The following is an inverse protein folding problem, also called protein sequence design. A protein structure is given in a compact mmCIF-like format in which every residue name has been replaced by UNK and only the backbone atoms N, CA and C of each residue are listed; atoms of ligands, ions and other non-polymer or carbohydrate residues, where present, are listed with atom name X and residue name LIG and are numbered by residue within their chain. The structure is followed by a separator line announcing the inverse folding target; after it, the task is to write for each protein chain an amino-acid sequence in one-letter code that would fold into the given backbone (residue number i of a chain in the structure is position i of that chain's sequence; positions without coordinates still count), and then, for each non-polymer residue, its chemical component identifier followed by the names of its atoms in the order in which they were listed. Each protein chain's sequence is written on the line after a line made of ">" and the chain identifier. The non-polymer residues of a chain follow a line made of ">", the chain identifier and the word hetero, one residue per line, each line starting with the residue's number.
data_IF_581300212107
#
_entry.id   IF_581300212107
#
_cell.length_a   1.000
_cell.length_b   1.000
_cell.length_c   1.000
_cell.angle_alpha   90.00
_cell.angle_beta   90.00
_cell.angle_gamma   90.00
#
_symmetry.space_group_name_H-M   'P 1'
#
loop_
_entity.id
_entity.type
_entity.pdbx_description
1 polymer ?
#
# COMPACT_ATOMS: atom_id res chain seq x y z
N UNK A 1 -4.18 6.68 23.29
CA UNK A 1 -3.10 7.12 23.31
C UNK A 1 -2.93 7.40 21.41
N UNK A 2 -2.07 8.28 20.94
CA UNK A 2 -2.21 8.75 19.85
C UNK A 2 -1.10 8.69 18.77
N UNK A 3 -1.19 7.62 18.03
CA UNK A 3 -0.26 7.37 16.72
C UNK A 3 -0.45 8.76 15.56
N UNK A 4 1.23 9.36 15.21
CA UNK A 4 0.59 10.12 14.51
C UNK A 4 1.56 10.29 13.30
N UNK A 5 1.00 10.29 12.16
CA UNK A 5 1.80 10.08 10.76
C UNK A 5 0.89 10.01 9.49
N UNK A 6 1.67 10.19 7.98
CA UNK A 6 0.84 10.05 7.11
C UNK A 6 0.69 8.59 6.71
N UNK A 7 1.26 7.13 7.43
CA UNK A 7 0.99 6.00 7.17
C UNK A 7 1.07 5.67 5.82
N UNK A 8 1.35 6.17 4.97
CA UNK A 8 0.81 5.67 3.02
C UNK A 8 1.81 4.42 3.41
N UNK A 9 1.38 3.19 2.61
CA UNK A 9 1.99 1.94 3.07
C UNK A 9 1.81 1.21 3.89
N UNK A 10 1.89 1.66 5.20
CA UNK A 10 1.83 1.30 6.36
C UNK A 10 2.91 0.07 6.81
N UNK A 11 4.01 0.61 5.98
CA UNK A 11 5.24 -0.04 6.09
C UNK A 11 5.96 -0.46 7.89
N UNK A 12 7.10 -1.14 7.50
CA UNK A 12 7.46 -1.63 8.99
C UNK A 12 8.06 -0.31 9.73
N UNK A 13 7.91 0.82 9.49
CA UNK A 13 9.03 1.83 10.21
C UNK A 13 7.46 2.87 10.65
N UNK A 14 6.33 2.45 9.91
CA UNK A 14 5.13 2.91 10.74
C UNK A 14 4.65 1.61 11.56
N UNK A 15 4.47 0.35 11.53
CA UNK A 15 4.23 -0.23 12.51
C UNK A 15 5.44 -0.64 13.94
N UNK A 16 6.28 0.00 13.51
CA UNK A 16 7.19 0.91 14.88
C UNK A 16 6.28 1.73 15.33
N UNK A 17 6.21 2.81 15.06
CA UNK A 17 4.70 4.37 15.68
C UNK A 17 3.89 3.40 16.40
N UNK A 18 3.01 2.50 15.51
CA UNK A 18 1.86 1.92 15.91
C UNK A 18 1.48 1.23 16.83
N UNK A 19 2.84 0.22 17.29
CA UNK A 19 3.56 -0.62 18.18
C UNK A 19 3.34 0.12 19.65
N UNK A 20 4.35 1.22 19.47
CA UNK A 20 4.19 2.16 21.06
C UNK A 20 2.71 2.25 21.30
N UNK A 21 1.51 2.73 20.03
CA UNK A 21 0.69 3.21 20.93
C UNK A 21 -0.33 2.04 21.41
N UNK A 22 -0.10 1.00 20.78
CA UNK A 22 -0.73 -0.04 21.21
C UNK A 22 -0.28 -0.70 22.87
N UNK A 23 1.23 -0.82 23.12
CA UNK A 23 1.90 -0.82 24.10
C UNK A 23 1.45 -0.25 24.76
N UNK A 24 1.17 1.35 24.76
CA UNK A 24 0.54 2.22 25.96
C UNK A 24 -0.90 2.02 26.12
N UNK A 25 -1.08 2.06 24.78
CA UNK A 25 -2.75 1.86 25.34
C UNK A 25 -3.29 0.23 26.27
N UNK A 26 -2.65 -0.68 25.82
CA UNK A 26 -2.66 -1.87 26.91
C UNK A 26 -1.79 -1.84 28.51
N UNK A 27 -1.10 -1.07 28.64
CA UNK A 27 -0.60 -0.32 29.57
C UNK A 27 -1.17 0.03 30.70
N UNK A 28 -2.20 1.12 29.60
CA UNK A 28 -3.04 2.15 30.69
C UNK A 28 -4.42 2.15 30.50
N UNK A 29 -4.91 0.81 30.20
CA UNK A 29 -6.16 0.77 29.86
C UNK A 29 -7.10 1.48 28.91
N UNK A 30 -6.16 2.30 28.11
CA UNK A 30 -6.95 3.38 26.82
C UNK A 30 -6.77 2.24 25.69
N UNK A 31 -7.56 3.46 24.93
CA UNK A 31 -7.77 3.68 23.23
C UNK A 31 -6.03 3.88 22.63
N UNK A 32 -5.91 2.82 21.57
CA UNK A 32 -5.03 3.16 20.84
C UNK A 32 -5.74 4.10 19.09
N UNK A 33 -5.42 5.04 18.68
CA UNK A 33 -5.75 5.85 17.80
C UNK A 33 -4.88 6.22 16.46
N UNK A 34 -4.92 5.83 15.54
CA UNK A 34 -4.38 6.31 14.81
C UNK A 34 -4.84 7.96 14.10
N UNK A 35 -4.11 8.86 14.34
CA UNK A 35 -4.38 10.28 13.62
C UNK A 35 -3.33 10.06 12.38
N UNK A 36 -3.95 10.02 11.10
CA UNK A 36 -3.53 10.28 9.64
C UNK A 36 -4.20 11.52 8.43
N UNK A 37 -3.72 11.40 7.43
CA UNK A 37 -4.92 12.07 6.33
C UNK A 37 -4.86 11.22 5.57
N UNK A 38 -6.28 11.41 4.45
CA UNK A 38 -7.14 10.42 3.47
C UNK A 38 -5.50 10.61 2.57
N UNK A 39 -5.21 12.35 2.16
CA UNK A 39 -4.58 12.62 1.01
C UNK A 39 -3.04 12.47 1.59
N UNK A 40 -2.47 12.61 0.60
CA UNK A 40 -0.63 13.38 1.06
C UNK A 40 -0.99 14.92 1.11
N UNK A 41 -0.45 15.59 2.00
CA UNK A 41 -0.46 17.17 2.23
C UNK A 41 0.56 17.88 1.12
N UNK A 42 1.12 17.30 0.05
CA UNK A 42 1.92 17.77 -0.52
C UNK A 42 0.90 18.33 -1.83
N UNK A 43 -0.23 17.51 -2.02
CA UNK A 43 -1.60 17.36 -3.28
C UNK A 43 -2.27 18.82 -3.05
N UNK A 44 -2.35 19.44 -1.66
CA UNK A 44 -2.83 20.80 -1.39
C UNK A 44 -1.24 22.05 -1.98
N UNK A 45 -0.38 21.09 -1.19
CA UNK A 45 0.94 22.47 -1.02
C UNK A 45 1.65 22.50 -2.33
N UNK A 46 1.89 21.79 -3.05
CA UNK A 46 2.38 21.09 -4.24
C UNK A 46 1.82 20.00 -5.36
N UNK A 47 0.80 20.53 -5.93
CA UNK A 47 0.52 19.29 -6.45
C UNK A 47 1.22 19.03 -7.39
N UNK A 48 2.08 19.40 -8.23
CA UNK A 48 2.44 18.77 -9.56
C UNK A 48 4.06 17.87 -8.81
N UNK A 49 4.08 17.85 -7.66
CA UNK A 49 4.93 17.07 -6.99
C UNK A 49 4.72 16.27 -5.25
N UNK A 50 3.39 16.14 -5.62
CA UNK A 50 2.46 15.23 -4.86
C UNK A 50 2.50 13.88 -5.17
N UNK A 51 3.58 13.10 -4.22
CA UNK A 51 3.59 11.60 -4.59
C UNK A 51 2.60 10.65 -4.92
N UNK A 52 2.75 9.56 -5.53
CA UNK A 52 1.23 8.49 -5.49
C UNK A 52 1.20 7.76 -4.40
N UNK A 53 0.16 8.16 -3.92
CA UNK A 53 -0.69 7.11 -2.60
C UNK A 53 -0.10 5.38 -3.25
N UNK A 54 0.67 4.59 -1.99
CA UNK A 54 0.93 3.23 -1.70
C UNK A 54 -0.35 2.98 -1.89
N UNK A 55 -1.60 3.32 -1.20
CA UNK A 55 -2.79 2.37 -0.95
C UNK A 55 -3.48 3.65 -0.64
N UNK A 56 -4.89 3.43 -1.25
CA UNK A 56 -6.32 4.48 -1.05
C UNK A 56 -6.69 4.47 0.83
N UNK A 57 -7.18 5.71 1.11
CA UNK A 57 -7.72 6.13 2.46
C UNK A 57 -8.59 4.86 3.04
N UNK A 58 -9.36 4.49 2.54
CA UNK A 58 -10.10 2.86 2.82
C UNK A 58 -9.30 1.67 3.52
N UNK A 59 -7.92 1.44 2.21
CA UNK A 59 -7.23 0.00 2.60
C UNK A 59 -6.07 0.32 3.61
N UNK A 60 -6.09 2.10 3.66
CA UNK A 60 -5.02 2.49 4.87
C UNK A 60 -5.94 2.19 6.05
N UNK A 61 -6.95 2.76 6.11
CA UNK A 61 -8.13 2.22 7.74
C UNK A 61 -7.79 1.44 7.80
N UNK A 62 -8.28 0.40 6.61
CA UNK A 62 -7.98 -1.26 7.29
C UNK A 62 -7.02 -1.88 7.47
N UNK A 63 -5.69 -1.67 6.99
CA UNK A 63 -4.64 -1.78 7.73
C UNK A 63 -4.00 -1.58 8.88
N UNK A 64 -4.13 0.27 9.41
CA UNK A 64 -4.21 0.73 10.60
C UNK A 64 -4.72 -0.21 11.59
N UNK A 65 -5.83 -0.85 11.53
CA UNK A 65 -6.70 -1.48 12.59
C UNK A 65 -5.88 -2.71 12.81
N UNK A 66 -5.90 -3.50 11.49
CA UNK A 66 -5.32 -4.87 11.51
C UNK A 66 -4.27 -4.71 12.42
N UNK A 67 -3.58 -3.22 12.15
CA UNK A 67 -2.08 -2.77 13.11
C UNK A 67 -2.38 -2.93 14.79
N UNK A 68 -3.85 -3.32 15.09
CA UNK A 68 -4.49 -2.96 16.66
C UNK A 68 -4.69 -1.55 17.13
N UNK A 69 -5.01 -0.54 15.92
CA UNK A 69 -5.38 0.84 16.00
C UNK A 69 -6.96 0.09 16.34
N UNK A 70 -7.69 0.60 17.71
CA UNK A 70 -9.18 1.05 17.80
C UNK A 70 -10.07 1.55 16.92
N UNK A 71 -9.23 3.07 16.87
CA UNK A 71 -10.06 3.87 16.21
C UNK A 71 -9.15 4.20 14.67
N UNK A 72 -9.45 4.94 13.65
CA UNK A 72 -8.41 6.16 12.72
C UNK A 72 -9.34 7.11 12.11
N UNK A 73 -8.04 7.81 13.01
CA UNK A 73 -9.22 9.56 12.41
C UNK A 73 -7.87 10.00 11.22
N UNK A 74 -8.92 9.96 9.95
CA UNK A 74 -8.64 10.65 9.17
C UNK A 74 -8.93 12.26 8.79
N UNK A 75 -7.89 12.66 9.17
CA UNK A 75 -8.25 14.00 9.07
C UNK A 75 -7.97 14.97 7.72
N UNK A 76 -8.96 15.79 7.31
CA UNK A 76 -8.42 16.79 5.71
C UNK A 76 -7.57 17.36 6.47
N UNK A 77 -6.94 17.37 5.10
CA UNK A 77 -5.47 18.38 5.02
C UNK A 77 -6.24 19.69 4.13
N UNK A 78 -6.27 20.67 4.85
CA UNK A 78 -7.67 21.46 3.63
C UNK A 78 -6.31 22.54 4.28
N UNK A 79 -6.70 23.96 3.83
CA UNK A 79 -6.10 25.16 3.69
C UNK A 79 -5.66 25.59 5.26
N UNK A 80 -6.82 25.47 5.77
CA UNK A 80 -7.11 26.17 7.59
C UNK A 80 -6.21 25.63 8.04
N UNK A 81 -5.78 23.85 7.91
CA UNK A 81 -5.24 23.02 8.90
C UNK A 81 -3.47 23.12 8.28
N UNK A 82 -3.50 23.62 6.87
CA UNK A 82 -1.83 23.68 6.57
C UNK A 82 -1.46 25.13 7.16
N UNK A 83 -2.20 25.92 7.83
CA UNK A 83 -1.49 27.09 8.30
C UNK A 83 -1.67 27.33 9.61
N UNK A 84 -1.73 25.87 10.32
CA UNK A 84 -1.51 26.15 11.95
C UNK A 84 -0.39 26.43 12.38
N UNK A 85 -0.03 27.22 13.16
CA UNK A 85 1.71 27.03 13.80
C UNK A 85 1.52 25.69 14.25
N UNK A 86 3.10 25.21 14.43
CA UNK A 86 3.52 24.14 15.02
C UNK A 86 2.86 24.41 16.47
N UNK A 87 2.87 25.66 17.33
CA UNK A 87 2.68 25.86 18.69
C UNK A 87 1.46 25.45 18.81
N UNK A 88 0.62 25.84 17.63
CA UNK A 88 -1.11 25.38 18.20
C UNK A 88 -1.15 23.71 17.90
N UNK A 89 -0.36 23.21 17.26
CA UNK A 89 -0.92 21.67 17.26
C UNK A 89 -1.18 20.84 18.07
N UNK A 90 -0.75 20.93 19.33
CA UNK A 90 -1.01 20.40 20.76
C UNK A 90 -2.62 20.51 21.34
N UNK A 91 -1.87 22.10 20.70
CA UNK A 91 -3.48 22.55 22.03
C UNK A 91 -4.76 22.06 21.34
N UNK A 92 -4.62 21.64 20.18
CA UNK A 92 -5.70 21.15 18.88
C UNK A 92 -6.04 19.81 18.74
N UNK A 93 -5.03 18.91 19.23
CA UNK A 93 -5.04 17.74 19.49
C UNK A 93 -5.70 17.32 20.76
N UNK A 94 -5.47 18.21 21.96
CA UNK A 94 -6.33 18.22 23.24
C UNK A 94 -7.45 18.76 23.07
N UNK A 95 -8.16 19.39 22.24
CA UNK A 95 -9.35 20.51 22.15
C UNK A 95 -10.01 18.96 21.26
N UNK A 96 -9.78 18.16 20.65
CA UNK A 96 -10.87 17.27 19.68
C UNK A 96 -10.63 15.71 20.84
N UNK A 97 -9.61 15.65 21.23
CA UNK A 97 -9.31 14.77 21.89
C UNK A 97 -8.71 14.87 23.58
N UNK A 98 -10.35 14.71 24.46
CA UNK A 98 -9.84 15.52 25.74
C UNK A 98 -8.96 14.64 26.88
N UNK A 99 -9.17 12.80 26.43
CA UNK A 99 -8.62 12.15 27.02
C UNK A 99 -7.68 11.79 26.14
N UNK A 100 -6.65 12.34 25.54
CA UNK A 100 -5.37 12.36 25.18
C UNK A 100 -4.46 12.19 26.19
N UNK A 101 -3.41 11.18 26.05
CA UNK A 101 -2.48 10.94 27.21
C UNK A 101 -1.34 10.68 26.59
N UNK A 102 -0.76 9.89 25.54
CA UNK A 102 0.31 10.11 24.82
C UNK A 102 0.44 9.92 23.34
N UNK A 103 1.61 10.62 22.74
CA UNK A 103 1.98 11.07 21.50
C UNK A 103 2.38 10.18 20.93
N UNK A 104 2.55 9.07 20.14
CA UNK A 104 3.31 8.19 19.20
C UNK A 104 4.28 8.55 18.10
N UNK A 105 5.25 8.81 17.84
CA UNK A 105 5.11 9.29 16.26
C UNK A 105 7.28 8.58 15.80
N UNK A 106 7.08 8.92 14.91
CA UNK A 106 8.34 8.82 14.50
C UNK A 106 9.80 9.44 14.27
N UNK A 107 11.25 9.26 14.61
CA UNK A 107 12.20 10.19 14.47
C UNK A 107 12.01 11.39 13.56
N UNK A 108 11.49 11.05 12.18
CA UNK A 108 11.45 12.18 11.47
C UNK A 108 10.04 12.77 11.06
N UNK A 109 9.40 12.83 12.23
CA UNK A 109 8.29 13.59 12.28
C UNK A 109 7.98 14.99 11.77
N UNK A 110 7.13 15.27 11.18
CA UNK A 110 7.38 17.08 11.31
C UNK A 110 5.98 17.79 11.05
N UNK A 111 5.75 18.60 11.51
CA UNK A 111 4.00 19.08 11.36
C UNK A 111 4.05 20.49 12.24
N UNK A 112 2.91 20.93 11.75
CA UNK A 112 2.56 22.96 11.87
C UNK A 112 2.90 23.33 10.01
N UNK A 113 2.63 24.41 10.17
CA UNK A 113 3.01 25.45 9.23
C UNK A 113 4.82 25.68 8.63
N UNK A 114 4.93 24.76 7.40
CA UNK A 114 5.99 24.62 6.74
C UNK A 114 7.22 23.55 7.29
N UNK A 115 6.17 22.90 8.14
CA UNK A 115 6.74 21.97 8.72
C UNK A 115 7.79 21.80 9.83
N UNK A 116 7.86 23.35 10.53
CA UNK A 116 8.84 23.90 11.10
C UNK A 116 8.94 22.97 12.60
N UNK A 117 8.21 21.89 13.01
CA UNK A 117 7.53 21.42 14.24
C UNK A 117 8.51 20.32 13.87
N UNK A 118 9.34 19.82 14.89
CA UNK A 118 9.85 18.18 14.84
C UNK A 118 9.61 17.52 16.01
N UNK A 119 10.25 16.34 16.62
CA UNK A 119 10.05 15.64 17.54
C UNK A 119 10.19 16.54 18.87
N UNK A 120 11.45 17.57 19.11
CA UNK A 120 11.58 17.96 19.99
C UNK A 120 10.63 19.48 20.24
N UNK A 121 10.11 19.86 19.67
CA UNK A 121 9.21 21.17 19.62
C UNK A 121 7.83 20.32 20.34
N UNK A 122 7.70 19.26 19.83
CA UNK A 122 6.36 18.56 19.98
C UNK A 122 6.30 17.92 21.34
N UNK A 123 7.74 17.66 22.44
CA UNK A 123 7.91 17.09 23.27
C UNK A 123 7.64 18.46 24.34
N UNK A 124 8.29 19.56 24.10
CA UNK A 124 8.41 20.91 24.58
C UNK A 124 6.56 21.06 24.88
N UNK A 125 6.22 21.39 23.73
CA UNK A 125 4.70 21.73 23.43
C UNK A 125 3.53 20.54 24.53
N UNK A 126 3.89 19.11 24.27
CA UNK A 126 2.98 18.17 24.84
C UNK A 126 3.57 18.74 26.49
N UNK A 127 4.42 18.64 26.89
CA UNK A 127 4.82 18.54 28.33
C UNK A 127 3.87 20.00 28.85
N UNK A 128 3.37 20.47 28.34
CA UNK A 128 2.64 21.98 29.08
C UNK A 128 1.32 21.56 28.91
N UNK A 129 0.89 20.79 28.42
CA UNK A 129 -0.48 19.86 28.72
C UNK A 129 -0.31 18.90 29.35
N UNK A 130 0.65 18.28 29.70
CA UNK A 130 0.82 17.03 30.78
C UNK A 130 1.20 15.79 30.09
N UNK A 131 1.00 16.21 28.43
CA UNK A 131 1.16 14.45 27.76
C UNK A 131 2.74 13.84 27.76
N UNK A 132 2.79 12.72 27.09
CA UNK A 132 3.77 12.23 26.88
C UNK A 132 4.15 12.24 25.59
N UNK A 133 5.25 12.50 25.03
CA UNK A 133 5.74 11.53 23.36
C UNK A 133 6.72 10.51 23.46
N UNK A 134 6.30 9.69 22.70
CA UNK A 134 6.85 8.52 22.46
C UNK A 134 7.75 8.38 21.02
N UNK A 135 8.88 8.56 21.15
CA UNK A 135 9.78 8.37 19.44
C UNK A 135 10.19 7.06 19.04
N UNK A 136 9.36 6.73 17.81
CA UNK A 136 9.38 5.29 17.61
C UNK A 136 11.20 4.74 17.20
N UNK A 137 12.06 4.07 17.13
CA UNK A 137 13.11 3.97 16.16
C UNK A 137 12.81 3.58 14.75
N UNK A 138 13.74 4.00 14.04
CA UNK A 138 14.00 4.09 12.54
C UNK A 138 14.33 2.31 12.27
N UNK A 139 13.37 1.83 11.29
CA UNK A 139 13.42 0.68 10.99
C UNK A 139 14.67 0.83 9.53
N UNK A 140 15.35 -0.60 9.16
CA UNK A 140 16.36 0.10 8.03
C UNK A 140 15.95 -0.97 6.99
N UNK A 141 16.23 -1.08 5.70
CA UNK A 141 16.14 -2.29 4.76
C UNK A 141 17.18 -2.34 3.66
N UNK A 142 18.14 -3.07 3.74
CA UNK A 142 19.41 -2.60 3.39
C UNK A 142 20.53 -1.45 3.72
N UNK A 143 20.35 -0.58 2.48
CA UNK A 143 21.44 1.00 3.13
C UNK A 143 20.96 1.92 3.89
N UNK A 144 19.38 1.46 4.33
CA UNK A 144 19.33 3.24 4.28
C UNK A 144 17.40 2.53 5.34
N UNK A 145 16.88 3.39 5.61
CA UNK A 145 15.82 3.49 6.10
C UNK A 145 14.79 3.16 5.88
N UNK A 146 13.64 2.25 5.99
CA UNK A 146 12.34 2.53 5.41
C UNK A 146 12.01 3.54 5.33
N UNK A 147 11.05 3.83 4.31
CA UNK A 147 9.98 4.94 3.63
C UNK A 147 9.50 4.60 2.79
N UNK A 148 8.17 5.23 2.47
CA UNK A 148 7.41 5.18 1.60
C UNK A 148 7.85 5.59 -0.09
N UNK A 149 8.76 6.63 0.12
CA UNK A 149 9.52 7.09 -1.12
C UNK A 149 10.62 5.50 -2.31
N UNK A 150 11.02 4.84 -0.73
CA UNK A 150 12.28 3.84 -0.94
C UNK A 150 10.90 2.92 -1.75
N UNK A 151 9.82 2.66 -0.87
CA UNK A 151 9.25 1.50 -1.07
C UNK A 151 8.36 1.79 -3.05
N UNK A 152 7.99 3.38 -3.49
CA UNK A 152 8.00 3.57 -4.64
C UNK A 152 8.61 3.45 -5.42
N UNK A 153 10.03 3.89 -5.61
CA UNK A 153 11.02 3.34 -6.30
C UNK A 153 11.27 1.85 -6.29
N UNK A 154 11.27 1.16 -5.28
CA UNK A 154 11.13 -0.16 -5.61
C UNK A 154 10.41 -1.26 -6.01
N UNK A 155 9.46 0.04 -6.37
CA UNK A 155 7.70 -1.05 -7.10
C UNK A 155 8.12 -0.43 -8.54
N UNK A 156 8.63 0.83 -8.65
CA UNK A 156 8.58 1.27 -10.10
C UNK A 156 10.12 0.53 -10.54
N UNK A 157 10.69 -0.03 -9.79
CA UNK A 157 11.72 -1.06 -10.74
C UNK A 157 11.14 -2.38 -10.59
N UNK A 158 10.44 -2.79 -10.11
CA UNK A 158 9.80 -4.55 -10.25
C UNK A 158 10.69 -4.81 -8.68
N UNK A 159 11.54 -4.52 -7.91
CA UNK A 159 12.29 -4.81 -7.01
C UNK A 159 10.78 -5.16 -5.80
N UNK A 160 10.33 -6.33 -6.07
CA UNK A 160 8.83 -7.00 -5.14
C UNK A 160 9.70 -7.56 -4.04
N UNK A 161 10.31 -8.39 -3.88
CA UNK A 161 11.24 -8.64 -2.59
C UNK A 161 11.60 -7.66 -1.28
N UNK A 162 12.36 -6.63 -1.96
CA UNK A 162 12.43 -4.96 -0.85
C UNK A 162 11.06 -4.77 -0.84
N UNK A 163 10.14 -4.82 -1.62
CA UNK A 163 9.12 -3.80 -1.35
C UNK A 163 8.27 -4.76 -0.03
N UNK A 164 8.48 -5.96 -0.27
CA UNK A 164 7.19 -7.09 0.60
C UNK A 164 8.79 -6.67 2.06
N UNK A 165 9.83 -6.57 1.98
CA UNK A 165 10.48 -6.68 3.52
C UNK A 165 9.90 -5.12 4.02
N UNK A 166 10.19 -4.09 2.97
CA UNK A 166 9.86 -2.84 3.85
C UNK A 166 8.86 -2.62 4.57
N UNK A 167 7.69 -3.11 3.16
CA UNK A 167 6.34 -3.37 3.92
C UNK A 167 5.61 -3.88 5.29
N UNK A 168 6.53 -5.59 5.68
CA UNK A 168 6.39 -6.20 6.35
C UNK A 168 5.27 -7.29 6.38
N UNK A 169 4.60 -7.12 4.89
CA UNK A 169 3.70 -7.91 3.84
C UNK A 169 4.16 -8.16 2.42
N UNK A 170 2.92 -8.87 1.89
CA UNK A 170 3.21 -8.86 0.57
C UNK A 170 2.61 -7.54 0.17
N UNK A 171 2.71 -7.11 -1.04
CA UNK A 171 1.96 -6.15 -1.69
C UNK A 171 0.98 -7.11 -2.47
N UNK A 172 -0.07 -5.83 -2.35
CA UNK A 172 -1.18 -6.45 -2.92
C UNK A 172 -2.09 -5.51 -4.31
N UNK A 173 -2.27 -6.43 -4.98
CA UNK A 173 -3.55 -5.97 -6.19
C UNK A 173 -4.71 -6.20 -5.94
N UNK A 174 -6.19 -5.53 -5.52
CA UNK A 174 -7.07 -5.66 -5.08
C UNK A 174 -7.72 -4.85 -6.57
N UNK A 175 -9.19 -5.99 -7.16
CA UNK A 175 -10.29 -5.47 -7.41
C UNK A 175 -11.14 -6.40 -7.90
N UNK A 176 -12.21 -6.12 -8.71
CA UNK A 176 -13.06 -6.62 -8.80
C UNK A 176 -13.02 -7.22 -10.28
N UNK A 177 -13.30 -8.91 -10.24
CA UNK A 177 -13.16 -9.06 -12.03
C UNK A 177 -13.70 -8.92 -13.00
N UNK A 178 -13.65 -8.28 -13.75
CA UNK A 178 -14.25 -7.65 -14.88
C UNK A 178 -13.96 -8.37 -16.45
N UNK A 179 -15.10 -8.04 -17.16
CA UNK A 179 -14.80 -8.50 -18.34
C UNK A 179 -13.92 -8.27 -19.46
N UNK A 180 -13.38 -8.76 -19.80
CA UNK A 180 -12.30 -8.93 -20.92
C UNK A 180 -12.92 -9.37 -22.35
N UNK A 181 -11.32 -9.04 -23.33
CA UNK A 181 -11.70 -9.71 -24.63
C UNK A 181 -11.61 -10.57 -25.06
N UNK A 182 -11.20 -11.45 -23.95
CA UNK A 182 -11.40 -13.24 -23.72
C UNK A 182 -10.19 -13.94 -24.51
N UNK A 183 -8.78 -12.89 -25.21
CA UNK A 183 -7.86 -13.33 -25.67
C UNK A 183 -7.12 -14.31 -25.54
N UNK A 184 -6.51 -14.48 -23.98
CA UNK A 184 -6.18 -15.17 -23.45
C UNK A 184 -6.78 -16.79 -23.88
N UNK A 185 -8.31 -16.79 -23.62
CA UNK A 185 -8.90 -18.13 -23.73
C UNK A 185 -8.38 -18.75 -25.25
N UNK A 186 -8.70 -17.62 -26.46
CA UNK A 186 -8.54 -19.22 -27.52
C UNK A 186 -7.12 -18.92 -27.80
N UNK A 187 -6.03 -18.78 -27.14
CA UNK A 187 -5.05 -18.80 -27.16
C UNK A 187 -4.20 -20.37 -26.20
N UNK A 188 -5.44 -20.34 -25.13
CA UNK A 188 -5.12 -21.41 -24.36
C UNK A 188 -4.84 -21.31 -22.76
N UNK A 189 -4.76 -19.98 -22.87
CA UNK A 189 -4.38 -19.53 -21.42
C UNK A 189 -4.95 -18.27 -21.02
N UNK A 190 -6.20 -18.94 -20.12
CA UNK A 190 -7.53 -17.94 -19.69
C UNK A 190 -7.07 -17.12 -18.62
N UNK A 191 -7.62 -15.86 -18.89
CA UNK A 191 -6.82 -14.81 -17.85
C UNK A 191 -8.04 -14.16 -17.21
N UNK A 192 -8.56 -13.61 -15.65
CA UNK A 192 -9.33 -12.91 -14.91
C UNK A 192 -8.73 -11.24 -15.58
N UNK A 193 -9.34 -10.32 -15.81
CA UNK A 193 -8.97 -9.04 -15.75
C UNK A 193 -9.19 -8.38 -14.48
N UNK A 194 -8.76 -7.34 -13.76
CA UNK A 194 -8.78 -7.09 -12.23
C UNK A 194 -9.16 -5.49 -12.73
N UNK A 195 -10.25 -4.68 -12.34
CA UNK A 195 -10.16 -3.34 -12.54
C UNK A 195 -9.33 -3.35 -10.88
N UNK A 196 -7.99 -2.84 -11.63
CA UNK A 196 -7.50 -2.18 -10.35
C UNK A 196 -6.38 -1.28 -10.63
N UNK A 197 -6.67 -0.10 -9.77
CA UNK A 197 -6.37 1.35 -10.28
C UNK A 197 -5.76 1.43 -9.23
N UNK A 198 -4.50 1.54 -9.31
CA UNK A 198 -3.65 2.38 -7.67
C UNK A 198 -3.28 3.69 -8.25
N UNK A 199 -2.79 4.28 -7.33
CA UNK A 199 -1.95 5.89 -8.39
C UNK A 199 -0.35 5.27 -7.70
N UNK A 200 0.49 4.40 -6.96
CA UNK A 200 1.67 4.31 -7.15
C UNK A 200 1.35 2.80 -8.50
N UNK A 201 1.92 3.21 -8.84
CA UNK A 201 2.11 2.29 -10.41
C UNK A 201 3.06 1.41 -10.19
N UNK A 202 3.58 0.04 -9.95
CA UNK A 202 4.40 -1.30 -9.98
C UNK A 202 4.87 -0.87 -11.24
N UNK A 203 6.58 -1.57 -11.58
CA UNK A 203 6.73 -1.65 -13.04
C UNK A 203 5.99 -2.47 -14.04
N UNK A 204 5.31 -1.98 -15.25
CA UNK A 204 4.52 -3.26 -16.32
C UNK A 204 5.54 -4.15 -16.59
N UNK A 205 4.82 -5.10 -16.47
CA UNK A 205 5.54 -6.74 -16.67
C UNK A 205 4.51 -7.93 -15.86
N UNK A 206 5.12 -9.23 -15.88
CA UNK A 206 4.91 -10.31 -15.50
C UNK A 206 5.14 -10.85 -14.65
N UNK A 207 4.55 -11.30 -12.95
CA UNK A 207 4.38 -11.34 -11.92
C UNK A 207 3.78 -12.61 -11.52
N UNK A 208 4.43 -13.32 -10.42
CA UNK A 208 3.88 -14.18 -9.88
C UNK A 208 3.46 -14.28 -8.55
N UNK A 209 2.73 -14.97 -7.53
CA UNK A 209 2.16 -14.55 -6.36
C UNK A 209 0.84 -15.73 -6.46
N UNK A 210 0.00 -15.33 -4.93
CA UNK A 210 -0.94 -16.25 -4.87
C UNK A 210 -2.19 -15.01 -4.96
N UNK A 211 -3.20 -15.21 -5.68
CA UNK A 211 -4.50 -15.36 -5.59
C UNK A 211 -5.68 -15.68 -4.84
N UNK A 212 -6.47 -14.80 -3.94
CA UNK A 212 -7.07 -14.85 -2.90
C UNK A 212 -8.23 -14.53 -3.76
N UNK A 213 -9.18 -15.55 -3.46
CA UNK A 213 -10.99 -14.79 -3.97
C UNK A 213 -11.62 -14.31 -1.94
N UNK A 214 -11.81 -13.63 -2.41
CA UNK A 214 -12.26 -12.98 -0.97
C UNK A 214 -13.56 -13.19 -0.39
N UNK A 215 -14.16 -13.59 -1.23
CA UNK A 215 -15.72 -14.44 -0.90
C UNK A 215 -15.54 -15.82 0.03
N UNK A 216 -15.02 -16.57 -0.84
CA UNK A 216 -14.72 -18.20 0.32
C UNK A 216 -12.96 -18.38 0.78
N UNK A 217 -12.07 -17.44 0.87
CA UNK A 217 -11.00 -17.39 0.95
C UNK A 217 -10.11 -18.50 0.47
N UNK A 218 -10.59 -19.16 -0.43
CA UNK A 218 -9.23 -19.79 -1.52
C UNK A 218 -8.17 -19.21 -2.14
N UNK A 219 -7.13 -19.48 -2.36
CA UNK A 219 -6.32 -19.21 -3.17
C UNK A 219 -5.43 -19.94 -3.50
N UNK A 220 -5.18 -19.52 -4.64
CA UNK A 220 -4.55 -20.07 -6.01
C UNK A 220 -3.36 -19.62 -6.44
N UNK A 221 -2.32 -20.49 -7.23
CA UNK A 221 -0.95 -19.93 -7.84
C UNK A 221 -1.40 -19.10 -8.52
N UNK A 222 -1.22 -17.74 -9.22
CA UNK A 222 -0.98 -17.80 -10.78
C UNK A 222 0.25 -16.64 -11.02
N UNK A 223 0.08 -16.16 -12.27
CA UNK A 223 0.66 -15.33 -12.82
C UNK A 223 -0.42 -14.73 -13.75
N UNK A 224 0.38 -12.75 -13.19
CA UNK A 224 -0.53 -11.89 -13.47
C UNK A 224 0.60 -11.08 -14.12
N UNK A 225 -0.31 -10.29 -15.30
CA UNK A 225 0.70 -9.38 -16.38
C UNK A 225 -0.16 -7.92 -16.27
N UNK A 226 0.87 -7.31 -15.41
CA UNK A 226 0.08 -5.66 -15.36
C UNK A 226 0.81 -4.70 -16.83
N UNK A 227 0.08 -3.89 -17.45
CA UNK A 227 1.08 -3.24 -18.41
C UNK A 227 -0.26 -2.45 -19.51
N UNK A 228 -0.04 -1.79 -20.06
CA UNK A 228 -0.84 -1.17 -21.35
C UNK A 228 -1.14 -1.97 -22.28
N UNK A 229 -2.54 -2.02 -22.65
CA UNK A 229 -2.84 -2.34 -23.88
C UNK A 229 -2.41 -1.28 -25.27
N UNK A 230 -1.47 -1.92 -25.99
CA UNK A 230 -1.52 -1.11 -27.51
C UNK A 230 -2.78 -0.68 -27.92
N UNK A 231 -3.81 0.02 -27.90
CA UNK A 231 -5.23 0.04 -28.65
C UNK A 231 -4.63 0.94 -29.73
N UNK A 232 -5.39 0.63 -30.93
CA UNK A 232 -5.25 1.40 -32.14
C UNK A 232 -6.24 2.89 -31.86
N UNK A 233 -6.81 2.61 -30.89
CA UNK A 233 -7.80 4.27 -30.54
C UNK A 233 -6.92 4.52 -28.92
N UNK A 234 -6.64 6.21 -29.55
CA UNK A 234 -5.81 7.07 -28.66
C UNK A 234 -6.20 7.44 -27.47
N UNK A 235 -7.22 7.62 -26.91
CA UNK A 235 -8.36 7.76 -26.05
C UNK A 235 -8.39 7.11 -24.56
N UNK A 236 -7.59 6.26 -23.96
CA UNK A 236 -7.58 6.43 -22.66
C UNK A 236 -6.53 4.88 -22.65
N UNK A 237 -4.89 5.00 -21.93
CA UNK A 237 -4.19 4.09 -22.51
C UNK A 237 -3.91 3.52 -20.31
N UNK A 238 -5.26 3.22 -19.54
CA UNK A 238 -4.77 2.56 -18.54
C UNK A 238 -4.88 1.15 -18.64
N UNK A 239 -3.68 0.82 -17.49
CA UNK A 239 -2.97 -0.19 -17.64
C UNK A 239 -4.07 -1.09 -16.72
N UNK A 240 -3.99 -2.72 -17.29
CA UNK A 240 -4.77 -3.41 -17.17
C UNK A 240 -3.64 -4.28 -16.56
N UNK A 241 -4.84 -5.11 -15.59
CA UNK A 241 -4.37 -6.50 -14.65
C UNK A 241 -4.66 -7.72 -14.98
N UNK A 242 -3.98 -8.43 -15.77
CA UNK A 242 -4.94 -9.86 -16.33
C UNK A 242 -4.31 -10.72 -15.26
N UNK A 243 -4.62 -11.60 -14.35
CA UNK A 243 -4.51 -13.04 -13.71
C UNK A 243 -4.80 -13.97 -14.56
N UNK A 244 -3.71 -14.65 -14.75
CA UNK A 244 -3.53 -16.38 -15.24
C UNK A 244 -3.65 -17.14 -13.74
N UNK A 245 -4.77 -18.23 -13.91
CA UNK A 245 -4.27 -19.23 -12.15
C UNK A 245 -3.84 -20.36 -13.14
N UNK A 246 -2.50 -20.71 -12.21
CA UNK A 246 -1.99 -22.01 -12.81
C UNK A 246 -2.41 -23.95 -12.15
N UNK A 247 -3.76 -23.18 -11.94
CA UNK A 247 -4.48 -24.40 -11.79
C UNK A 247 -6.13 -24.30 -12.07
N UNK A 248 -6.31 -24.95 -12.55
CA UNK A 248 -7.66 -25.20 -12.92
C UNK A 248 -8.81 -24.97 -11.79
N UNK A 249 -9.08 -23.41 -12.08
CA UNK A 249 -10.37 -23.11 -10.58
C UNK A 249 -11.55 -23.99 -10.81
N UNK A 250 -12.63 -24.15 -9.90
CA UNK A 250 -13.75 -23.81 -10.22
C UNK A 250 -14.32 -22.68 -10.79
N UNK A 251 -15.00 -22.67 -11.81
CA UNK A 251 -15.41 -21.65 -12.74
C UNK A 251 -16.42 -20.86 -12.32
N UNK A 252 -17.33 -21.48 -11.77
CA UNK A 252 -18.10 -20.99 -10.56
C UNK A 252 -17.67 -19.78 -9.73
N UNK A 253 -16.96 -19.62 -8.92
CA UNK A 253 -16.19 -19.10 -7.87
C UNK A 253 -14.89 -17.67 -8.77
N UNK A 254 -15.27 -18.27 -9.85
CA UNK A 254 -13.66 -17.59 -10.09
C UNK A 254 -13.99 -16.43 -11.42
N UNK A 255 -15.15 -16.00 -11.08
CA UNK A 255 -15.85 -15.50 -12.52
C UNK A 255 -16.05 -13.28 -12.46
N UNK A 256 -16.23 -13.21 -13.66
CA UNK A 256 -16.90 -11.41 -13.56
C UNK A 256 -17.99 -10.91 -12.47
N UNK A 257 -17.25 -10.38 -11.62
CA UNK A 257 -18.30 -9.91 -10.21
C UNK A 257 -17.54 -10.12 -8.95
N UNK A 258 -16.75 -11.26 -8.98
CA UNK A 258 -16.02 -11.65 -7.81
C UNK A 258 -14.60 -10.60 -7.44
N UNK A 259 -14.50 -10.51 -6.51
CA UNK A 259 -13.56 -9.36 -5.62
C UNK A 259 -11.98 -10.42 -5.34
N UNK A 260 -10.82 -9.92 -6.04
CA UNK A 260 -9.78 -11.16 -5.82
C UNK A 260 -8.86 -9.87 -5.07
N UNK A 261 -7.60 -10.52 -4.56
CA UNK A 261 -6.85 -10.03 -3.70
C UNK A 261 -5.81 -10.74 -4.44
N UNK A 262 -4.59 -10.19 -5.05
CA UNK A 262 -3.39 -10.83 -5.34
C UNK A 262 -2.51 -10.29 -4.85
N UNK A 263 -1.46 -10.98 -3.83
CA UNK A 263 -0.53 -10.86 -3.23
C UNK A 263 0.81 -11.52 -4.59
N UNK A 264 1.87 -10.31 -4.43
CA UNK A 264 2.78 -10.41 -5.23
C UNK A 264 4.15 -11.10 -4.67
N UNK A 265 4.86 -11.91 -5.20
CA UNK A 265 5.56 -12.95 -4.98
C UNK A 265 7.03 -12.54 -5.36
N UNK A 266 7.09 -12.51 -6.50
CA UNK A 266 8.26 -12.00 -7.71
C UNK A 266 8.15 -11.07 -9.11
N UNK A 267 8.57 -10.51 -9.18
CA UNK A 267 9.03 -9.65 -10.62
C UNK A 267 9.60 -11.21 -11.55
N UNK A 268 8.99 -11.52 -12.40
CA UNK A 268 9.24 -12.43 -13.51
C UNK A 268 10.14 -11.66 -15.00
N UNK A 269 9.24 -10.86 -14.96
CA UNK A 269 10.19 -10.11 -16.36
C UNK A 269 9.28 -9.10 -16.39
N UNK A 270 9.98 -7.85 -17.36
CA UNK A 270 8.80 -6.32 -18.19
C UNK A 270 8.28 -7.15 -18.97
N UNK A 271 7.41 -6.22 -19.51
CA UNK A 271 6.97 -6.22 -20.66
C UNK A 271 7.63 -6.53 -21.78
N UNK A 272 7.06 -7.40 -23.02
CA UNK A 272 7.64 -7.17 -24.00
C UNK A 272 6.66 -7.65 -25.20
N UNK A 273 6.84 -7.05 -26.52
CA UNK A 273 6.28 -7.71 -27.63
C UNK A 273 6.51 -8.53 -28.35
N UNK A 274 5.69 -9.02 -29.17
CA UNK A 274 5.94 -10.55 -29.46
C UNK A 274 5.66 -10.20 -31.41
N UNK A 275 6.58 -10.95 -32.14
CA UNK A 275 6.27 -10.91 -33.59
C UNK A 275 5.25 -12.11 -34.32
N UNK A 276 5.30 -12.80 -33.35
CA UNK A 276 4.57 -14.14 -33.86
C UNK A 276 3.37 -14.80 -32.77
N UNK A 277 2.18 -15.10 -32.67
CA UNK A 277 1.60 -15.90 -31.60
C UNK A 277 2.12 -17.02 -30.84
N UNK A 278 3.17 -17.18 -31.81
CA UNK A 278 3.90 -18.61 -31.20
C UNK A 278 4.77 -18.41 -30.07
N UNK A 279 5.20 -17.10 -30.66
CA UNK A 279 6.62 -17.22 -29.49
C UNK A 279 5.82 -16.49 -28.45
N UNK A 280 4.56 -15.76 -28.72
CA UNK A 280 4.16 -15.45 -27.21
C UNK A 280 3.50 -16.19 -26.06
N UNK A 281 2.90 -17.25 -27.19
CA UNK A 281 2.42 -18.38 -25.97
C UNK A 281 3.68 -19.31 -25.60
N UNK A 282 4.81 -19.73 -26.17
CA UNK A 282 5.78 -20.20 -25.81
C UNK A 282 6.81 -19.34 -24.56
N UNK A 283 6.68 -17.88 -24.45
CA UNK A 283 6.98 -17.21 -23.55
C UNK A 283 5.84 -17.26 -22.19
N UNK A 284 4.59 -17.20 -22.41
CA UNK A 284 3.78 -17.37 -21.82
C UNK A 284 4.01 -18.93 -20.72
N UNK A 285 4.37 -20.04 -21.78
CA UNK A 285 4.31 -21.21 -20.84
C UNK A 285 5.80 -20.83 -19.81
N UNK A 286 6.64 -20.20 -20.30
CA UNK A 286 8.15 -20.23 -19.57
C UNK A 286 7.59 -19.66 -18.55
N UNK A 287 7.11 -18.73 -18.92
CA UNK A 287 6.41 -17.55 -17.29
C UNK A 287 5.93 -18.49 -15.92
N UNK A 288 4.78 -19.32 -16.64
CA UNK A 288 3.92 -20.24 -16.08
C UNK A 288 5.00 -21.27 -15.28
N UNK A 289 6.04 -22.09 -16.32
CA UNK A 289 6.57 -22.93 -15.36
C UNK A 289 7.55 -22.51 -14.69
N UNK A 290 8.00 -21.17 -14.50
CA UNK A 290 9.06 -20.53 -13.98
C UNK A 290 8.13 -19.99 -12.69
N UNK A 291 7.57 -19.51 -12.77
CA UNK A 291 6.21 -19.20 -11.47
C UNK A 291 5.87 -20.66 -10.50
N UNK A 292 5.51 -21.48 -11.24
CA UNK A 292 5.58 -22.85 -10.47
C UNK A 292 6.75 -23.22 -9.61
N UNK A 293 7.64 -23.11 -10.16
CA UNK A 293 9.11 -23.90 -9.37
C UNK A 293 9.08 -22.73 -8.11
N UNK A 294 9.02 -21.08 -8.70
CA UNK A 294 9.50 -20.40 -7.44
C UNK A 294 8.15 -20.46 -6.58
N UNK A 295 6.91 -20.66 -6.54
CA UNK A 295 5.73 -20.82 -5.79
C UNK A 295 5.59 -21.88 -5.21
N UNK A 296 6.42 -23.07 -5.83
CA UNK A 296 6.38 -24.18 -4.47
C UNK A 296 7.15 -24.10 -3.32
N UNK A 297 6.66 -24.70 -2.54
CA UNK A 297 6.87 -25.27 -0.95
C UNK A 297 8.13 -25.37 -1.07
N UNK A 298 9.25 -25.06 -0.34
CA UNK A 298 10.61 -25.30 -0.39
C UNK A 298 10.21 -26.72 0.59
#
# INVERSE_FOLDING_TARGET
>A
MLALGMFDGVHVGHQAVLNLAVEQANAFAGTAVAFSFPMHPSTLLRPEQAPPLLMNPETKAKHLILKGMQEVILQPFDHEFSQMEATGFVEFLCAHIPSLHTLCIGKNFRFGKNRIGDHLLLQESANAFGLQVLVAESESWGDGPVSSSRIRAALEEGRIGDVNQMLGRKYLMEGMVCSGNAVGRTIGFPTLNLNWNPQAHPCFGVYAGMVKNLRNDQKLPAVANYGVRPTLEKSSCEPLLEIHLLVEPDTEQWRTGIELQMELDFFLRPEKAFAALDDLKAQIQSDKNQALELLSPL
#
